data_IF_864846351732
#
_entry.id   IF_864846351732
#
_cell.length_a   1.000
_cell.length_b   1.000
_cell.length_c   1.000
_cell.angle_alpha   90.00
_cell.angle_beta   90.00
_cell.angle_gamma   90.00
#
_symmetry.space_group_name_H-M   'P 1'
#
loop_
_entity.id
_entity.type
_entity.pdbx_description
1 polymer ?
#
# COMPACT_ATOMS: atom_id res chain seq x y z
N UNK A 1 -12.82 -1.60 -10.46
CA UNK A 1 -12.97 -2.91 -10.37
C UNK A 1 -13.49 -3.13 -12.02
N UNK A 2 -12.90 -4.57 -12.41
CA UNK A 2 -13.40 -4.76 -14.24
C UNK A 2 -14.94 -5.05 -14.11
N UNK A 3 -15.97 -4.72 -13.69
CA UNK A 3 -17.53 -5.66 -14.23
C UNK A 3 -17.97 -4.89 -14.48
N UNK A 4 -17.35 -5.23 -15.68
CA UNK A 4 -18.14 -4.91 -17.47
C UNK A 4 -18.38 -5.35 -18.21
N UNK A 5 -19.29 -5.62 -19.78
CA UNK A 5 -18.49 -6.24 -20.41
C UNK A 5 -16.83 -5.56 -21.25
N UNK A 6 -16.40 -4.29 -20.87
CA UNK A 6 -15.84 -3.96 -21.20
C UNK A 6 -14.55 -4.59 -20.85
N UNK A 7 -14.82 -4.42 -19.59
CA UNK A 7 -13.57 -5.16 -18.51
C UNK A 7 -13.36 -6.57 -18.82
N UNK A 8 -14.75 -7.29 -19.21
CA UNK A 8 -14.34 -9.03 -20.06
C UNK A 8 -13.77 -8.76 -20.80
N UNK A 9 -13.99 -7.74 -22.39
CA UNK A 9 -13.41 -8.21 -23.34
C UNK A 9 -11.92 -7.87 -23.30
N UNK A 10 -10.93 -6.64 -22.37
CA UNK A 10 -10.09 -6.24 -22.23
C UNK A 10 -9.31 -7.95 -21.66
N UNK A 11 -9.75 -8.47 -20.58
CA UNK A 11 -9.28 -9.62 -20.13
C UNK A 11 -9.03 -10.69 -21.05
N UNK A 12 -10.04 -11.05 -22.24
CA UNK A 12 -9.94 -11.85 -22.97
C UNK A 12 -9.12 -11.38 -24.54
N UNK A 13 -8.79 -10.35 -24.58
CA UNK A 13 -7.82 -9.24 -25.22
C UNK A 13 -6.20 -10.11 -25.25
N UNK A 14 -6.42 -9.94 -23.56
CA UNK A 14 -4.61 -10.21 -23.24
C UNK A 14 -4.34 -11.68 -22.88
N UNK A 15 -5.33 -12.50 -22.40
CA UNK A 15 -5.35 -13.52 -22.44
C UNK A 15 -4.97 -14.88 -23.93
N UNK A 16 -5.92 -14.53 -25.00
CA UNK A 16 -5.86 -15.56 -26.34
C UNK A 16 -5.23 -15.31 -26.51
N UNK A 17 -4.59 -13.98 -27.13
CA UNK A 17 -3.00 -13.51 -28.02
C UNK A 17 -2.34 -14.80 -27.48
N UNK A 18 -2.21 -14.44 -25.37
CA UNK A 18 -0.88 -15.16 -25.16
C UNK A 18 -0.95 -16.78 -25.02
N UNK A 19 -1.94 -17.33 -24.79
CA UNK A 19 -1.99 -18.55 -25.17
C UNK A 19 -2.08 -19.69 -26.55
N UNK A 20 -2.65 -18.45 -27.47
CA UNK A 20 -1.90 -18.89 -28.69
C UNK A 20 -0.74 -19.33 -29.10
N UNK A 21 0.39 -17.69 -28.52
CA UNK A 21 1.30 -17.92 -29.02
C UNK A 21 2.31 -19.00 -28.05
N UNK A 22 1.73 -19.31 -26.79
CA UNK A 22 2.39 -20.10 -26.15
C UNK A 22 2.34 -21.33 -26.91
N UNK A 23 1.13 -21.81 -27.44
CA UNK A 23 0.95 -23.26 -28.12
C UNK A 23 1.50 -23.30 -29.34
N UNK A 24 2.03 -22.46 -29.96
CA UNK A 24 2.66 -22.14 -30.69
C UNK A 24 4.05 -22.46 -30.87
N UNK A 25 4.80 -21.45 -29.76
CA UNK A 25 5.91 -21.89 -28.88
C UNK A 25 6.43 -23.13 -28.69
N UNK A 26 5.73 -23.75 -28.15
CA UNK A 26 5.54 -25.14 -27.66
C UNK A 26 5.37 -26.70 -28.74
N UNK A 27 4.46 -26.00 -29.39
CA UNK A 27 4.82 -26.81 -30.69
C UNK A 27 6.07 -26.23 -31.58
N UNK A 28 6.46 -25.37 -31.71
CA UNK A 28 8.29 -25.32 -32.45
C UNK A 28 9.05 -26.00 -32.73
N UNK A 29 9.19 -26.98 -31.54
CA UNK A 29 10.32 -28.36 -32.09
C UNK A 29 9.69 -29.10 -33.02
N UNK A 30 8.33 -29.44 -33.09
CA UNK A 30 8.20 -30.59 -33.87
C UNK A 30 7.40 -29.40 -35.11
N UNK A 31 7.40 -28.63 -35.27
CA UNK A 31 6.88 -28.32 -36.64
C UNK A 31 7.47 -27.04 -37.01
N UNK A 32 8.98 -26.67 -36.35
CA UNK A 32 9.76 -25.68 -36.64
C UNK A 32 9.18 -24.05 -37.06
N UNK A 33 7.88 -23.95 -36.17
CA UNK A 33 7.29 -22.61 -36.72
C UNK A 33 8.25 -21.23 -36.37
N UNK A 34 8.79 -21.07 -35.23
CA UNK A 34 9.98 -20.18 -35.04
C UNK A 34 11.03 -20.02 -35.23
N UNK A 35 11.48 -21.46 -34.92
CA UNK A 35 12.76 -22.07 -35.11
C UNK A 35 13.35 -23.44 -35.50
N UNK A 36 13.84 -24.03 -36.39
CA UNK A 36 14.48 -25.65 -36.16
C UNK A 36 15.89 -25.29 -36.43
N UNK A 37 16.54 -26.83 -35.84
CA UNK A 37 17.62 -27.25 -36.32
C UNK A 37 18.24 -28.13 -37.72
N UNK A 38 18.80 -28.01 -38.17
CA UNK A 38 19.02 -28.51 -39.06
C UNK A 38 21.09 -29.12 -39.37
N UNK A 39 21.14 -30.24 -39.39
CA UNK A 39 22.57 -30.39 -39.32
C UNK A 39 23.58 -29.50 -38.39
N UNK A 40 22.96 -29.58 -37.33
CA UNK A 40 23.63 -28.98 -35.98
C UNK A 40 23.20 -27.30 -36.07
N UNK A 41 22.96 -26.90 -36.54
CA UNK A 41 22.91 -25.50 -37.19
C UNK A 41 21.44 -24.70 -36.81
N UNK A 42 21.52 -23.47 -36.59
CA UNK A 42 20.30 -22.73 -36.38
C UNK A 42 19.68 -22.35 -37.13
N UNK A 43 18.27 -22.49 -38.01
CA UNK A 43 17.50 -21.83 -38.82
C UNK A 43 16.18 -20.97 -38.28
N UNK A 44 15.52 -19.92 -39.05
CA UNK A 44 14.68 -18.99 -38.58
C UNK A 44 13.46 -19.85 -39.29
N UNK A 45 12.80 -20.13 -38.29
CA UNK A 45 10.97 -20.73 -39.25
C UNK A 45 10.04 -19.59 -39.94
N UNK A 46 9.74 -20.43 -40.71
CA UNK A 46 8.71 -19.52 -41.53
C UNK A 46 7.64 -18.49 -40.81
N UNK A 47 7.40 -18.63 -39.41
CA UNK A 47 6.16 -17.61 -38.89
C UNK A 47 7.38 -16.55 -37.48
N UNK A 48 8.61 -17.09 -37.80
CA UNK A 48 9.68 -16.19 -36.70
C UNK A 48 8.93 -14.49 -36.42
N UNK A 49 8.39 -14.06 -37.77
CA UNK A 49 8.39 -12.72 -37.75
C UNK A 49 6.72 -12.58 -36.93
N UNK A 50 5.84 -13.32 -36.68
CA UNK A 50 4.64 -13.53 -36.15
C UNK A 50 5.17 -13.00 -34.49
N UNK A 51 6.53 -13.34 -34.37
CA UNK A 51 6.99 -12.75 -32.75
C UNK A 51 7.14 -11.58 -32.49
N UNK A 52 7.47 -11.05 -33.78
CA UNK A 52 7.55 -9.13 -33.25
C UNK A 52 6.41 -8.69 -33.61
N UNK A 53 5.13 -9.28 -34.48
CA UNK A 53 4.03 -8.71 -33.96
C UNK A 53 3.11 -8.77 -32.92
N UNK A 54 3.20 -9.84 -32.24
CA UNK A 54 3.25 -10.90 -30.81
C UNK A 54 3.50 -9.31 -29.58
N UNK A 55 4.99 -8.95 -30.14
CA UNK A 55 5.50 -7.65 -29.32
C UNK A 55 4.89 -6.44 -29.43
N UNK A 56 4.58 -6.20 -30.47
CA UNK A 56 4.19 -4.78 -30.70
C UNK A 56 2.37 -4.73 -30.21
N UNK A 57 1.65 -5.99 -30.42
CA UNK A 57 0.53 -5.92 -29.91
C UNK A 57 0.47 -5.29 -28.26
N UNK A 58 1.39 -6.37 -27.32
CA UNK A 58 1.50 -6.06 -26.23
C UNK A 58 1.74 -4.82 -26.08
N UNK A 59 2.92 -4.03 -26.84
CA UNK A 59 3.42 -2.89 -26.18
C UNK A 59 1.77 -1.95 -26.40
N UNK A 60 1.49 -2.73 -27.65
CA UNK A 60 0.43 -1.28 -28.09
C UNK A 60 -0.97 -1.40 -26.76
N UNK A 61 -1.03 -2.59 -26.47
CA UNK A 61 -2.20 -2.70 -25.34
C UNK A 61 -1.92 -2.27 -24.24
N UNK A 62 -0.40 -2.12 -23.98
CA UNK A 62 0.37 -1.86 -22.62
C UNK A 62 -0.04 -0.03 -22.47
N UNK A 63 -0.07 0.59 -23.49
CA UNK A 63 0.10 2.22 -24.08
C UNK A 63 -1.66 2.08 -23.99
N UNK A 64 -1.78 1.34 -24.62
CA UNK A 64 -3.63 2.11 -24.67
C UNK A 64 -4.21 1.91 -23.04
N UNK A 65 -4.19 0.62 -22.44
CA UNK A 65 -4.49 0.71 -20.68
C UNK A 65 -3.62 1.83 -19.83
N UNK A 66 -2.72 2.56 -19.99
CA UNK A 66 -1.91 3.67 -19.31
C UNK A 66 -2.78 4.95 -19.55
N UNK A 67 -3.06 5.15 -20.78
CA UNK A 67 -3.67 6.16 -21.58
C UNK A 67 -4.99 6.08 -21.26
N UNK A 68 -5.82 5.06 -21.05
CA UNK A 68 -7.00 4.83 -20.72
C UNK A 68 -7.35 5.65 -19.27
N UNK A 69 -6.45 5.77 -18.60
CA UNK A 69 -6.49 5.47 -17.06
C UNK A 69 -7.18 4.63 -16.62
N UNK A 70 -7.79 3.65 -16.99
CA UNK A 70 -8.43 2.30 -15.83
C UNK A 70 -7.32 1.68 -15.21
N UNK A 71 -5.97 1.68 -14.96
CA UNK A 71 -5.47 0.91 -14.23
C UNK A 71 -4.44 2.30 -12.91
N UNK A 72 -5.45 2.37 -12.25
CA UNK A 72 -4.07 3.19 -11.12
C UNK A 72 -3.32 2.43 -10.16
N UNK A 73 -1.85 2.69 -11.60
CA UNK A 73 -0.92 2.32 -11.12
C UNK A 73 0.39 3.39 -10.96
N UNK A 74 0.71 3.52 -9.71
CA UNK A 74 1.43 4.53 -9.29
C UNK A 74 2.37 5.09 -10.26
N UNK A 75 2.25 6.66 -10.19
CA UNK A 75 3.16 7.37 -11.24
C UNK A 75 4.47 6.66 -11.21
N UNK A 76 5.27 5.72 -10.74
CA UNK A 76 6.62 5.78 -10.39
C UNK A 76 6.45 4.29 -11.83
N UNK A 77 5.65 3.52 -11.23
CA UNK A 77 5.48 2.13 -12.22
C UNK A 77 5.03 2.69 -13.59
N UNK A 78 3.61 3.61 -13.44
CA UNK A 78 3.86 3.97 -14.85
C UNK A 78 4.99 4.62 -15.95
N UNK A 79 5.74 5.06 -15.38
CA UNK A 79 7.02 5.75 -16.03
C UNK A 79 7.95 4.66 -16.12
N UNK A 80 8.25 4.01 -15.64
CA UNK A 80 9.12 2.78 -15.63
C UNK A 80 8.55 1.80 -16.43
N UNK A 81 7.31 1.79 -16.66
CA UNK A 81 6.47 1.03 -18.48
C UNK A 81 6.80 1.62 -19.28
N UNK A 82 6.60 2.90 -19.52
CA UNK A 82 6.32 3.64 -20.71
C UNK A 82 8.13 4.17 -21.16
N UNK A 83 9.25 3.95 -19.91
CA UNK A 83 10.52 3.91 -20.18
C UNK A 83 10.94 2.64 -20.96
N UNK A 84 10.31 1.22 -19.93
CA UNK A 84 10.53 0.25 -21.12
C UNK A 84 10.43 0.02 -22.14
N UNK A 85 9.08 0.36 -22.48
CA UNK A 85 8.37 -0.18 -23.70
C UNK A 85 9.09 0.78 -24.50
N UNK A 86 9.66 2.20 -24.38
CA UNK A 86 10.85 2.50 -25.44
C UNK A 86 11.81 1.91 -25.62
N UNK A 87 12.62 1.28 -24.61
CA UNK A 87 14.27 0.51 -24.71
C UNK A 87 13.60 -0.76 -25.63
N UNK A 88 12.48 -1.54 -25.00
CA UNK A 88 12.40 -2.98 -26.15
C UNK A 88 11.92 -2.43 -27.70
N UNK A 89 11.36 -1.45 -27.63
CA UNK A 89 11.44 -1.18 -29.55
C UNK A 89 12.91 -1.03 -29.79
N UNK A 90 13.74 0.05 -29.38
CA UNK A 90 14.76 -0.01 -29.62
C UNK A 90 15.77 -1.24 -29.87
N UNK A 91 15.59 -2.53 -28.56
CA UNK A 91 16.65 -3.38 -28.49
C UNK A 91 15.88 -4.25 -29.81
N UNK A 92 14.54 -3.85 -30.50
CA UNK A 92 13.81 -5.62 -31.14
C UNK A 92 14.17 -4.88 -32.22
N UNK A 93 14.46 -3.48 -32.92
CA UNK A 93 14.82 -2.71 -34.11
C UNK A 93 16.41 -3.07 -34.00
N UNK A 94 17.14 -3.37 -33.26
CA UNK A 94 18.53 -3.06 -33.58
C UNK A 94 19.27 -4.35 -33.71
N UNK A 95 18.13 -5.61 -32.56
CA UNK A 95 18.19 -7.37 -32.93
C UNK A 95 17.91 -7.64 -34.78
N UNK A 96 16.94 -6.56 -34.68
CA UNK A 96 16.36 -7.30 -36.20
C UNK A 96 17.40 -6.59 -37.37
N UNK A 97 18.43 -5.78 -37.15
CA UNK A 97 19.97 -5.53 -37.94
C UNK A 97 21.05 -6.79 -37.34
N UNK A 98 20.69 -7.11 -36.23
CA UNK A 98 22.37 -7.75 -35.45
C UNK A 98 21.55 -8.72 -35.08
N UNK A 99 20.87 -10.17 -36.07
CA UNK A 99 20.52 -11.54 -35.50
C UNK A 99 21.13 -12.09 -34.61
N UNK A 100 22.43 -11.72 -34.62
CA UNK A 100 23.58 -12.79 -34.38
C UNK A 100 23.58 -12.38 -32.18
N UNK A 101 22.84 -10.92 -31.99
CA UNK A 101 22.49 -10.87 -30.59
C UNK A 101 21.66 -10.58 -29.92
N UNK A 102 21.40 -11.14 -28.84
CA UNK A 102 19.99 -11.85 -28.03
C UNK A 102 19.85 -10.58 -26.96
N UNK A 103 19.81 -9.37 -27.23
CA UNK A 103 19.39 -7.66 -27.04
C UNK A 103 18.02 -8.34 -26.44
N UNK A 104 17.12 -8.37 -27.07
CA UNK A 104 15.59 -8.46 -26.37
C UNK A 104 16.11 -9.24 -25.36
N UNK A 105 16.31 -10.68 -25.14
CA UNK A 105 16.43 -11.34 -23.25
C UNK A 105 17.18 -10.48 -22.31
N UNK A 106 18.19 -9.76 -22.97
CA UNK A 106 18.91 -8.76 -22.10
C UNK A 106 18.12 -7.77 -21.74
N UNK A 107 17.16 -7.20 -22.15
CA UNK A 107 16.36 -6.04 -21.92
C UNK A 107 15.12 -6.27 -21.33
N UNK A 108 14.57 -7.77 -21.30
CA UNK A 108 13.80 -8.47 -20.54
C UNK A 108 14.20 -8.56 -19.38
N UNK A 109 15.15 -9.15 -19.06
CA UNK A 109 16.07 -9.19 -17.42
C UNK A 109 15.84 -8.38 -16.74
N UNK A 110 16.42 -7.15 -17.93
CA UNK A 110 16.50 -5.86 -17.22
C UNK A 110 15.54 -5.40 -16.73
N UNK A 111 14.32 -5.44 -17.51
CA UNK A 111 12.54 -4.70 -17.45
C UNK A 111 12.29 -5.70 -15.93
N UNK A 112 12.24 -7.08 -15.25
CA UNK A 112 11.95 -7.74 -15.14
C UNK A 112 12.96 -7.15 -13.67
N UNK A 113 14.15 -7.22 -13.52
CA UNK A 113 14.92 -6.34 -12.11
C UNK A 113 14.42 -5.59 -11.82
N UNK A 114 13.98 -4.40 -12.98
CA UNK A 114 13.40 -2.92 -12.67
C UNK A 114 12.34 -3.21 -11.97
N UNK A 115 11.22 -3.76 -12.00
CA UNK A 115 10.14 -4.06 -11.43
C UNK A 115 10.02 -4.88 -10.42
N UNK A 116 11.19 -5.43 -10.43
CA UNK A 116 11.30 -6.48 -9.05
C UNK A 116 12.13 -4.92 -7.67
N UNK A 117 12.91 -4.63 -8.41
CA UNK A 117 13.58 -3.18 -7.64
C UNK A 117 12.53 -2.35 -7.70
N UNK A 118 11.44 -2.05 -8.31
CA UNK A 118 10.61 -1.12 -7.78
C UNK A 118 9.54 -1.37 -7.26
N UNK A 119 9.33 -2.83 -6.95
CA UNK A 119 8.01 -3.75 -6.34
C UNK A 119 9.04 -3.68 -4.93
N UNK A 120 9.97 -3.95 -4.91
CA UNK A 120 10.56 -4.36 -3.37
C UNK A 120 10.84 -3.07 -2.55
N UNK A 121 10.14 -1.66 -2.72
CA UNK A 121 10.21 -1.29 -1.45
C UNK A 121 9.01 -0.90 -0.83
N UNK A 122 8.51 -2.08 -0.77
CA UNK A 122 7.50 -2.20 0.96
C UNK A 122 7.69 -1.77 2.02
N UNK A 123 9.18 -1.66 2.39
CA UNK A 123 9.83 -1.40 3.03
C UNK A 123 9.99 0.12 3.49
N UNK A 124 9.70 1.14 2.32
CA UNK A 124 9.50 2.55 2.27
C UNK A 124 8.36 2.85 3.66
N UNK A 125 7.02 2.39 3.56
CA UNK A 125 6.20 2.27 4.14
C UNK A 125 5.77 1.86 5.17
N UNK A 126 6.96 0.43 6.27
CA UNK A 126 6.78 0.36 7.07
C UNK A 126 7.86 0.96 8.15
N UNK A 127 7.69 1.63 9.48
CA UNK A 127 7.87 2.22 10.50
C UNK A 127 9.00 1.25 11.05
N UNK A 128 10.32 1.58 11.10
CA UNK A 128 11.54 0.40 11.16
C UNK A 128 11.79 -0.25 12.43
N UNK A 129 11.11 0.56 13.53
CA UNK A 129 10.89 0.24 14.98
C UNK A 129 9.80 -0.43 15.50
N UNK A 130 8.43 -0.23 14.81
CA UNK A 130 7.45 -0.81 15.39
C UNK A 130 7.08 -1.88 14.41
N UNK A 131 7.53 -1.90 13.15
CA UNK A 131 6.93 -3.11 12.19
C UNK A 131 5.45 -2.78 11.50
N UNK A 132 5.10 -1.70 11.57
CA UNK A 132 3.61 -1.28 11.59
C UNK A 132 3.66 -0.58 10.23
N UNK A 133 2.67 -0.12 9.75
CA UNK A 133 2.76 0.65 8.32
C UNK A 133 3.30 2.00 9.21
N UNK A 134 3.85 3.38 8.21
CA UNK A 134 4.36 4.72 8.63
C UNK A 134 3.27 5.23 8.58
N UNK A 135 3.45 6.82 8.40
CA UNK A 135 3.03 8.04 8.24
C UNK A 135 2.27 8.17 6.48
N UNK A 136 3.72 7.70 5.91
CA UNK A 136 2.85 8.14 4.14
C UNK A 136 2.23 6.75 4.08
N UNK A 137 1.85 5.09 4.44
CA UNK A 137 1.30 4.59 4.41
C UNK A 137 -0.28 4.72 4.51
N UNK A 138 -0.32 5.49 5.96
CA UNK A 138 -1.24 6.00 6.33
C UNK A 138 -1.91 7.19 5.69
N UNK A 139 -1.47 7.90 5.00
CA UNK A 139 -1.73 8.78 4.18
C UNK A 139 -2.35 8.38 2.69
N UNK A 140 -1.74 7.23 2.31
CA UNK A 140 -2.25 6.88 0.87
C UNK A 140 -3.40 5.78 1.07
N UNK A 141 -3.64 5.34 2.81
CA UNK A 141 -5.01 4.45 3.07
C UNK A 141 -6.03 5.86 3.22
N UNK A 142 -5.78 7.05 3.59
CA UNK A 142 -7.41 8.17 3.70
C UNK A 142 -7.19 8.63 2.71
N UNK A 143 -6.30 8.65 1.99
CA UNK A 143 -6.78 9.19 0.29
C UNK A 143 -7.92 8.02 -0.18
N UNK A 144 -6.99 6.77 -0.58
CA UNK A 144 -8.15 5.77 -1.28
C UNK A 144 -9.62 5.45 -0.26
N UNK A 145 -9.56 5.51 0.94
CA UNK A 145 -10.65 5.59 1.81
C UNK A 145 -11.91 6.74 1.36
N UNK A 146 -11.18 7.74 0.92
CA UNK A 146 -12.13 9.14 0.53
C UNK A 146 -12.43 9.19 -0.52
N UNK A 147 -12.05 8.49 -1.57
CA UNK A 147 -11.86 8.29 -3.05
C UNK A 147 -12.87 6.85 -3.56
N UNK A 148 -12.87 6.11 -2.12
CA UNK A 148 -13.92 5.08 -2.57
C UNK A 148 -14.88 5.12 -2.02
N UNK A 149 -15.53 6.25 -0.97
CA UNK A 149 -16.94 6.44 -0.62
C UNK A 149 -17.18 5.30 0.08
N UNK A 150 -16.61 4.40 0.60
CA UNK A 150 -16.86 3.07 1.46
C UNK A 150 -16.45 3.71 2.86
N UNK A 151 -17.53 3.62 4.22
CA UNK A 151 -17.32 3.49 5.38
C UNK A 151 -16.68 2.63 5.97
N UNK A 152 -15.45 3.72 6.75
CA UNK A 152 -14.91 3.19 7.92
C UNK A 152 -14.21 3.99 8.60
N UNK A 153 -13.68 3.18 10.06
CA UNK A 153 -13.56 3.56 11.07
C UNK A 153 -11.91 3.18 11.26
N UNK A 154 -12.24 4.47 12.00
CA UNK A 154 -10.26 5.07 11.96
C UNK A 154 -10.37 4.98 13.74
N UNK A 155 -9.35 3.69 14.23
CA UNK A 155 -9.38 3.64 15.90
C UNK A 155 -8.24 4.24 16.17
N UNK A 156 -7.86 5.29 16.51
CA UNK A 156 -6.24 5.33 17.19
C UNK A 156 -6.30 5.16 18.30
N UNK A 157 -4.98 4.52 19.13
CA UNK A 157 -4.27 4.41 20.00
C UNK A 157 -3.43 4.86 20.44
N UNK A 158 -3.37 6.07 21.63
CA UNK A 158 -2.07 6.84 21.67
C UNK A 158 -1.67 6.18 23.20
N UNK A 159 -0.76 6.30 23.23
CA UNK A 159 0.22 5.73 24.35
C UNK A 159 0.74 7.06 25.10
N UNK A 160 0.22 7.10 26.42
CA UNK A 160 0.29 8.22 27.36
C UNK A 160 1.45 8.00 27.97
N UNK A 161 2.02 9.48 28.21
CA UNK A 161 3.24 9.81 28.59
C UNK A 161 4.40 8.88 28.26
N UNK A 162 4.47 8.38 26.99
CA UNK A 162 5.25 7.99 26.48
C UNK A 162 6.64 8.94 26.70
N UNK A 163 7.05 9.82 26.38
CA UNK A 163 8.38 10.88 27.32
C UNK A 163 8.67 10.65 28.47
N UNK A 164 8.14 10.04 29.43
CA UNK A 164 8.21 9.76 31.03
C UNK A 164 8.80 8.37 31.02
N UNK A 165 8.15 7.82 30.14
CA UNK A 165 8.48 6.29 29.78
C UNK A 165 9.67 6.28 29.49
N UNK A 166 10.43 6.78 28.45
CA UNK A 166 11.78 6.85 28.10
C UNK A 166 12.69 7.87 29.06
N UNK A 167 12.13 8.32 29.50
CA UNK A 167 13.05 8.95 31.03
C UNK A 167 13.02 8.01 31.59
N UNK A 168 12.53 6.88 32.15
CA UNK A 168 12.47 5.97 33.34
C UNK A 168 13.38 4.69 32.56
N UNK A 169 13.12 4.55 31.35
CA UNK A 169 13.88 3.08 30.65
C UNK A 169 14.98 3.36 29.88
N UNK A 170 15.35 4.60 29.11
CA UNK A 170 16.13 4.81 28.42
C UNK A 170 15.37 4.50 27.18
N UNK A 171 15.98 5.54 25.83
CA UNK A 171 15.68 5.30 24.31
C UNK A 171 15.13 3.69 24.06
N UNK A 172 16.19 3.04 24.23
CA UNK A 172 16.41 1.45 23.52
C UNK A 172 15.23 0.66 23.83
N UNK A 173 14.92 0.47 25.68
CA UNK A 173 13.88 -0.26 26.04
C UNK A 173 12.61 0.60 25.63
N UNK A 174 12.28 1.89 25.78
CA UNK A 174 10.92 2.56 25.52
C UNK A 174 10.70 2.58 23.74
N UNK A 175 11.54 2.10 22.85
CA UNK A 175 11.11 1.39 21.74
C UNK A 175 10.92 0.05 21.66
N UNK A 176 11.44 -0.75 22.02
CA UNK A 176 11.37 -2.60 22.43
C UNK A 176 9.56 -2.26 22.77
N UNK A 177 9.26 -1.28 24.10
CA UNK A 177 7.86 -1.37 24.25
C UNK A 177 7.15 -0.96 23.30
N UNK A 178 7.25 0.03 22.70
CA UNK A 178 6.72 0.61 21.32
C UNK A 178 6.20 -0.05 20.31
N UNK A 179 7.58 -1.24 19.84
CA UNK A 179 7.18 -2.52 18.75
C UNK A 179 7.04 -3.53 19.41
N UNK A 180 6.66 -3.71 20.88
CA UNK A 180 5.61 -5.13 21.32
C UNK A 180 4.24 -4.91 21.23
N UNK A 181 3.89 -3.32 21.27
CA UNK A 181 2.69 -2.84 21.17
C UNK A 181 2.20 -2.70 19.96
N UNK A 182 3.35 -2.49 18.93
CA UNK A 182 2.99 -2.07 17.44
C UNK A 182 2.63 -3.84 16.95
N UNK A 183 3.38 -4.99 17.67
CA UNK A 183 3.10 -6.00 16.77
C UNK A 183 2.10 -6.65 17.76
N UNK A 184 1.33 -6.58 18.61
CA UNK A 184 0.16 -6.88 19.34
C UNK A 184 -0.96 -6.34 18.21
N UNK A 185 -0.81 -5.09 18.09
CA UNK A 185 -1.45 -4.39 17.15
C UNK A 185 -1.90 -4.84 15.71
N UNK A 186 -0.52 -5.07 15.26
CA UNK A 186 -0.53 -5.99 14.09
C UNK A 186 -1.20 -7.36 14.00
N UNK A 187 -0.56 -8.17 14.99
CA UNK A 187 -1.06 -9.53 14.79
C UNK A 187 -2.81 -9.57 15.13
N UNK A 188 -3.28 -8.42 16.07
CA UNK A 188 -4.61 -8.66 16.06
C UNK A 188 -5.64 -7.85 14.82
N UNK A 189 -5.16 -6.95 13.96
CA UNK A 189 -5.87 -6.29 13.22
C UNK A 189 -5.45 -6.63 11.51
N UNK A 190 -3.83 -7.19 11.18
CA UNK A 190 -3.32 -7.26 10.25
C UNK A 190 -2.22 -6.38 9.44
N UNK A 191 -1.19 -6.57 8.94
CA UNK A 191 0.04 -6.03 8.81
C UNK A 191 -0.24 -4.84 7.97
N UNK A 192 -1.38 -4.47 7.56
CA UNK A 192 -2.04 -3.25 6.32
C UNK A 192 -3.16 -2.53 7.16
N UNK A 193 -3.41 -2.90 8.12
CA UNK A 193 -4.64 -1.79 8.64
C UNK A 193 -4.03 -1.27 10.27
N UNK A 194 -2.64 -1.20 9.96
CA UNK A 194 -1.94 -0.62 11.67
C UNK A 194 -0.86 0.41 11.47
N UNK A 195 -1.39 1.60 11.13
CA UNK A 195 -0.06 2.72 10.98
C UNK A 195 0.28 3.36 11.99
N UNK A 196 1.36 3.72 12.38
CA UNK A 196 2.52 4.40 13.43
C UNK A 196 2.04 6.14 12.90
N UNK A 197 1.61 6.99 13.38
CA UNK A 197 1.16 8.13 12.56
C UNK A 197 2.16 8.92 13.67
N UNK A 198 2.56 9.14 14.50
CA UNK A 198 3.44 9.67 15.72
C UNK A 198 4.96 8.93 16.63
N UNK A 199 4.86 9.55 17.27
CA UNK A 199 5.74 8.73 17.93
C UNK A 199 5.23 7.75 19.24
N UNK A 200 4.19 7.78 19.72
CA UNK A 200 3.20 7.57 20.44
C UNK A 200 1.91 7.23 20.21
N UNK A 201 1.64 7.22 18.82
CA UNK A 201 0.38 6.66 18.48
C UNK A 201 0.51 5.97 17.05
N UNK A 202 -1.08 5.13 17.21
CA UNK A 202 -1.24 4.23 16.25
C UNK A 202 -2.26 4.62 15.68
N UNK A 203 -2.74 4.55 14.46
CA UNK A 203 -3.82 4.08 13.68
C UNK A 203 -4.16 3.19 13.20
N UNK A 204 -5.59 2.78 13.48
CA UNK A 204 -6.28 1.22 12.89
C UNK A 204 -7.02 1.88 12.15
N UNK A 205 -7.47 1.01 10.87
CA UNK A 205 -8.35 1.25 10.01
C UNK A 205 -9.04 -0.22 10.23
N UNK A 206 -10.61 0.55 10.31
CA UNK A 206 -11.13 -0.78 10.40
C UNK A 206 -12.52 -1.09 9.54
N UNK A 207 -13.57 -1.97 9.38
CA UNK A 207 -14.63 -1.97 8.94
C UNK A 207 -15.58 -1.52 9.62
N UNK A 208 -16.59 -0.48 9.83
CA UNK A 208 -17.68 -0.71 10.70
C UNK A 208 -18.35 -1.74 10.98
N UNK A 209 -18.70 -1.24 12.39
CA UNK A 209 -19.05 -2.84 13.46
C UNK A 209 -18.03 -3.20 14.19
N UNK A 210 -16.55 -3.30 13.57
CA UNK A 210 -15.60 -3.99 14.36
C UNK A 210 -14.92 -3.55 15.40
N UNK A 211 -15.01 -2.51 15.38
CA UNK A 211 -14.29 -1.30 16.55
C UNK A 211 -14.82 -1.71 18.18
N UNK A 212 -15.77 -2.59 18.75
CA UNK A 212 -16.05 -2.16 19.69
C UNK A 212 -15.34 -3.72 19.98
N UNK A 213 -15.29 -4.44 19.36
CA UNK A 213 -14.53 -5.99 19.70
C UNK A 213 -12.75 -6.02 19.89
N UNK A 214 -12.29 -4.67 18.86
CA UNK A 214 -10.83 -4.41 18.85
C UNK A 214 -10.52 -3.54 19.78
N UNK A 215 -11.22 -2.85 20.37
CA UNK A 215 -11.64 -1.66 21.69
C UNK A 215 -11.43 -2.65 22.69
N UNK A 216 -12.10 -3.66 23.31
CA UNK A 216 -12.26 -4.39 24.12
C UNK A 216 -10.69 -5.21 23.93
N UNK A 217 -10.40 -5.76 23.19
CA UNK A 217 -9.28 -6.73 23.06
C UNK A 217 -7.89 -5.64 23.61
N UNK A 218 -8.07 -4.58 22.73
CA UNK A 218 -6.57 -3.46 23.41
C UNK A 218 -6.69 -3.38 24.80
N UNK A 219 -7.52 -2.92 25.31
CA UNK A 219 -8.09 -2.45 26.64
C UNK A 219 -7.27 -3.78 27.41
N UNK A 220 -7.96 -4.97 27.16
CA UNK A 220 -7.59 -6.01 28.08
C UNK A 220 -5.67 -6.39 27.88
N UNK A 221 -5.42 -6.10 26.69
CA UNK A 221 -4.28 -6.27 26.51
C UNK A 221 -3.15 -4.88 27.19
N UNK A 222 -3.76 -3.72 26.75
CA UNK A 222 -2.75 -2.91 28.15
C UNK A 222 -3.24 -2.80 29.39
N UNK A 223 -4.55 -3.65 29.77
CA UNK A 223 -4.23 -3.83 31.28
C UNK A 223 -3.54 -4.70 31.57
N UNK A 224 -2.55 -5.11 31.12
CA UNK A 224 -1.66 -6.12 31.39
C UNK A 224 -0.21 -5.41 31.33
N UNK A 225 0.98 -5.43 32.12
CA UNK A 225 2.11 -5.49 32.18
C UNK A 225 2.69 -5.78 30.89
N UNK A 226 3.41 -5.24 29.86
CA UNK A 226 4.30 -5.29 29.11
C UNK A 226 5.92 -5.38 29.70
N UNK A 227 6.84 -6.19 29.23
CA UNK A 227 8.06 -6.57 30.22
C UNK A 227 8.88 -6.98 29.08
N UNK A 228 9.76 -6.07 29.26
CA UNK A 228 10.86 -5.48 28.50
C UNK A 228 12.41 -4.96 29.64
N UNK A 229 13.56 -5.68 29.04
CA UNK A 229 14.87 -6.04 29.99
C UNK A 229 14.61 -6.35 31.27
N UNK A 230 13.76 -7.28 31.78
CA UNK A 230 13.57 -7.52 33.45
C UNK A 230 12.48 -6.37 33.84
N UNK A 231 12.07 -5.56 33.20
CA UNK A 231 10.94 -4.31 33.85
C UNK A 231 9.65 -4.74 33.04
N UNK A 232 8.53 -4.69 34.24
CA UNK A 232 7.43 -4.52 34.06
C UNK A 232 6.55 -3.24 34.27
N UNK A 233 5.88 -2.98 32.71
CA UNK A 233 5.39 -1.90 32.75
C UNK A 233 3.89 -1.79 32.30
N UNK A 234 3.09 -0.71 32.89
CA UNK A 234 1.82 -0.86 32.84
C UNK A 234 2.04 0.54 31.63
N UNK A 235 1.18 0.44 30.21
CA UNK A 235 0.97 1.25 29.92
C UNK A 235 -0.67 1.84 29.97
N UNK A 236 -0.54 3.29 29.48
CA UNK A 236 -1.97 4.10 29.80
C UNK A 236 -2.14 4.58 28.37
N UNK A 237 -3.17 3.81 27.75
CA UNK A 237 -3.98 3.90 26.19
C UNK A 237 -4.72 4.94 26.65
N UNK A 238 -4.90 5.48 25.35
CA UNK A 238 -6.67 6.05 24.90
C UNK A 238 -6.56 6.28 23.27
N UNK A 239 -8.04 5.69 23.43
CA UNK A 239 -8.48 5.08 22.23
C UNK A 239 -9.47 6.28 21.81
N UNK A 240 -9.46 6.91 20.81
CA UNK A 240 -9.94 8.16 19.73
C UNK A 240 -10.75 7.13 18.66
N UNK A 241 -12.14 7.00 18.51
CA UNK A 241 -13.02 6.50 17.42
C UNK A 241 -13.39 7.66 16.33
N UNK A 242 -13.31 7.41 15.20
CA UNK A 242 -13.79 8.50 14.18
C UNK A 242 -14.22 8.12 13.12
N UNK A 243 -15.35 7.85 12.64
CA UNK A 243 -16.25 7.57 11.69
C UNK A 243 -15.84 8.09 9.99
N UNK A 244 -15.04 7.36 9.30
CA UNK A 244 -15.87 8.18 7.70
C UNK A 244 -16.94 7.75 7.84
N UNK A 245 -17.61 8.62 6.10
CA UNK A 245 -17.70 9.96 6.45
C UNK A 245 -18.45 10.51 7.59
N UNK A 246 -18.86 9.94 8.36
CA UNK A 246 -20.10 10.54 9.51
C UNK A 246 -18.91 12.07 10.35
N UNK A 247 -18.19 11.67 10.63
CA UNK A 247 -17.27 12.49 11.56
C UNK A 247 -16.24 13.79 10.76
N UNK A 248 -15.14 13.37 9.82
CA UNK A 248 -15.02 14.00 9.01
C UNK A 248 -14.92 13.32 7.66
N UNK A 249 -14.41 14.20 6.75
CA UNK A 249 -14.76 13.99 4.98
C UNK A 249 -12.96 14.18 4.24
N UNK A 250 -12.53 15.17 4.84
CA UNK A 250 -11.39 15.07 4.35
C UNK A 250 -9.56 14.66 5.60
N UNK A 251 -8.97 14.68 4.84
CA UNK A 251 -7.36 14.49 5.63
C UNK A 251 -7.18 15.31 6.97
N UNK A 252 -8.01 16.90 6.47
CA UNK A 252 -7.31 17.91 7.24
C UNK A 252 -8.84 17.93 8.51
N UNK A 253 -9.50 17.99 7.97
CA UNK A 253 -10.72 17.77 9.04
C UNK A 253 -10.47 16.11 10.06
N UNK A 254 -10.11 15.20 9.14
CA UNK A 254 -9.50 14.45 10.31
C UNK A 254 -7.76 14.81 11.71
N UNK A 255 -7.49 15.70 11.09
CA UNK A 255 -6.08 15.73 11.95
C UNK A 255 -7.00 17.04 13.11
N UNK A 256 -7.42 17.58 12.58
CA UNK A 256 -8.04 19.01 13.25
C UNK A 256 -8.89 17.75 14.67
N UNK A 257 -10.02 17.13 14.13
CA UNK A 257 -10.73 16.68 15.06
C UNK A 257 -9.85 15.82 15.98
N UNK A 258 -8.80 15.03 15.20
CA UNK A 258 -8.13 14.53 16.19
C UNK A 258 -7.52 15.25 17.27
N UNK A 259 -6.89 16.25 17.03
CA UNK A 259 -5.77 16.83 17.44
C UNK A 259 -6.79 17.14 18.93
N UNK A 260 -8.04 17.81 18.55
CA UNK A 260 -8.78 18.18 19.71
C UNK A 260 -9.17 16.99 20.50
N UNK A 261 -9.89 16.38 19.80
CA UNK A 261 -9.80 15.27 21.31
C UNK A 261 -8.18 14.56 21.79
N UNK A 262 -7.47 14.71 21.24
CA UNK A 262 -6.20 14.29 22.09
C UNK A 262 -5.88 15.02 23.06
N UNK A 263 -5.94 16.55 22.77
CA UNK A 263 -5.96 17.68 23.79
C UNK A 263 -6.88 17.41 25.24
N UNK A 264 -8.25 17.43 24.64
CA UNK A 264 -9.42 16.63 25.72
C UNK A 264 -9.00 15.13 26.51
N UNK A 265 -8.31 14.33 25.54
CA UNK A 265 -7.73 12.96 26.73
C UNK A 265 -6.88 13.38 27.44
N UNK A 266 -6.05 14.22 27.16
CA UNK A 266 -4.79 14.51 28.10
C UNK A 266 -5.43 14.80 29.11
N UNK A 267 -5.95 16.22 29.10
CA UNK A 267 -7.32 16.83 30.06
C UNK A 267 -7.65 15.99 30.96
N UNK A 268 -8.43 14.59 30.72
CA UNK A 268 -9.58 13.72 31.13
C UNK A 268 -8.98 12.72 32.34
N UNK A 269 -7.76 12.90 32.55
CA UNK A 269 -6.99 11.47 33.80
C UNK A 269 -7.36 10.30 32.99
N UNK A 270 -8.67 9.92 33.46
CA UNK A 270 -9.27 8.12 33.63
C UNK A 270 -10.20 7.97 32.51
N UNK A 271 -10.23 8.73 31.79
CA UNK A 271 -11.37 8.29 30.61
C UNK A 271 -10.34 7.74 29.28
N UNK A 272 -10.64 6.41 29.22
CA UNK A 272 -10.05 5.44 28.11
C UNK A 272 -10.52 5.86 26.57
N UNK A 273 -11.91 6.00 26.45
CA UNK A 273 -12.28 5.77 25.22
C UNK A 273 -12.75 7.46 24.88
N UNK A 274 -12.77 8.03 23.36
CA UNK A 274 -13.37 9.02 22.93
C UNK A 274 -13.80 9.03 21.65
N UNK A 275 -15.13 9.62 21.87
CA UNK A 275 -15.73 9.40 20.75
C UNK A 275 -16.52 10.73 20.33
N UNK A 276 -16.64 10.77 18.83
CA UNK A 276 -17.40 11.99 18.36
C UNK A 276 -18.80 12.15 18.07
N UNK A 277 -19.55 12.76 19.50
CA UNK A 277 -20.98 13.19 19.71
C UNK A 277 -21.21 13.93 19.86
N UNK A 278 -22.35 14.89 19.24
CA UNK A 278 -23.32 15.57 19.04
C UNK A 278 -22.13 17.11 19.70
N UNK A 279 -22.26 16.64 21.09
CA UNK A 279 -21.66 17.71 22.07
C UNK A 279 -19.82 18.29 21.28
N UNK A 280 -19.35 17.11 21.74
CA UNK A 280 -17.76 17.09 21.17
C UNK A 280 -17.62 17.98 19.61
N UNK A 281 -18.76 17.74 18.94
CA UNK A 281 -18.80 18.28 17.12
C UNK A 281 -18.93 20.04 17.40
N UNK A 282 -20.00 20.26 18.16
CA UNK A 282 -20.46 21.55 18.95
C UNK A 282 -19.23 22.34 19.70
N UNK A 283 -18.66 21.68 20.69
CA UNK A 283 -17.80 22.44 21.19
C UNK A 283 -16.43 22.30 20.36
N UNK A 284 -15.87 21.73 19.48
CA UNK A 284 -14.99 21.52 18.69
C UNK A 284 -15.33 22.50 17.48
N UNK A 285 -16.83 22.70 16.66
CA UNK A 285 -16.69 23.45 15.65
C UNK A 285 -16.97 25.35 16.72
N UNK A 286 -17.31 25.50 17.99
CA UNK A 286 -17.06 26.71 18.30
C UNK A 286 -15.95 27.05 18.81
N UNK A 287 -14.53 26.47 19.18
CA UNK A 287 -13.34 26.74 19.75
C UNK A 287 -13.00 26.93 17.90
N UNK A 288 -13.09 26.34 17.11
CA UNK A 288 -12.53 26.77 15.73
C UNK A 288 -12.72 28.16 15.26
N UNK A 289 -13.78 28.44 15.94
CA UNK A 289 -14.84 29.96 15.00
C UNK A 289 -14.16 31.05 16.26
N UNK A 290 -13.79 30.41 17.31
CA UNK A 290 -13.16 31.94 18.32
C UNK A 290 -11.29 32.02 17.58
N UNK A 291 -10.79 30.38 16.96
CA UNK A 291 -9.71 30.81 16.74
C UNK A 291 -9.29 31.81 15.55
N UNK A 292 -10.42 31.70 14.74
CA UNK A 292 -10.54 32.11 13.35
C UNK A 292 -11.04 33.83 13.35
N UNK A 293 -11.30 34.37 15.04
CA UNK A 293 -11.80 35.43 14.76
C UNK A 293 -10.39 36.46 15.48
N UNK A 294 -9.61 35.83 16.15
CA UNK A 294 -8.36 36.14 16.74
C UNK A 294 -7.19 36.21 15.90
N UNK A 295 -6.76 35.47 14.46
CA UNK A 295 -5.76 35.67 13.48
C UNK A 295 -6.56 36.52 12.66
#
# INVERSE_FOLDING_TARGET
SFSGVAGRMIKYMGKVPFFFFEIMLLATPWMGFFFYFKDGSYYQGNFAWFGYVYIGYYFFMNLLLIFLGRVRIETRIKVIVILYSIVAVLMVVLQYERKEMLLTSAANMLFILMIYMAMQNPSAYIDSETGTSDEQAFLIQMKNVTEQSGKKVFLVVHIRQMHHIEMLLGYENSRRLLAEGGHYLTALCGKFCVSRNAEDTFTILLDEGKEEHIKGQIKKRFEQDFHVSGNSISLNEVMITLHYPRDFCSLAEYRALYGYLLEAAQNSGKQIFFEVDEAVKKDYYRRNKVEQAVD
#
